data_IF_532058951568
#
_entry.id   IF_532058951568
#
_cell.length_a   1.000
_cell.length_b   1.000
_cell.length_c   1.000
_cell.angle_alpha   90.00
_cell.angle_beta   90.00
_cell.angle_gamma   90.00
#
_symmetry.space_group_name_H-M   'P 1'
#
loop_
_entity.id
_entity.type
_entity.pdbx_description
1 polymer ?
#
# COMPACT_ATOMS: atom_id res chain seq x y z
N UNK A 1 -19.45 -65.87 -44.88
CA UNK A 1 -19.43 -64.55 -43.61
C UNK A 1 -20.92 -64.44 -43.33
N UNK A 2 -21.25 -65.88 -41.94
CA UNK A 2 -22.20 -65.63 -40.89
C UNK A 2 -22.69 -63.89 -40.63
N UNK A 3 -24.01 -62.92 -41.48
CA UNK A 3 -23.94 -61.95 -41.85
C UNK A 3 -24.78 -61.86 -39.56
N UNK A 4 -25.31 -62.95 -39.73
CA UNK A 4 -25.82 -63.01 -38.27
C UNK A 4 -24.99 -62.92 -36.97
N UNK A 5 -23.92 -63.32 -36.95
CA UNK A 5 -22.69 -63.16 -36.12
C UNK A 5 -22.79 -62.25 -36.70
N UNK A 6 -22.44 -61.33 -37.29
CA UNK A 6 -21.73 -59.76 -37.69
C UNK A 6 -22.62 -59.11 -36.69
N UNK A 7 -24.36 -59.47 -37.07
CA UNK A 7 -25.16 -58.56 -36.17
C UNK A 7 -25.61 -58.47 -34.86
N UNK A 8 -25.06 -59.75 -34.39
CA UNK A 8 -25.02 -59.86 -32.55
C UNK A 8 -23.79 -59.27 -31.70
N UNK A 9 -22.72 -59.14 -32.63
CA UNK A 9 -21.47 -59.11 -32.33
C UNK A 9 -21.86 -56.99 -32.44
N UNK A 10 -22.07 -56.54 -33.55
CA UNK A 10 -22.29 -55.29 -33.54
C UNK A 10 -23.49 -54.63 -32.83
N UNK A 11 -24.55 -55.35 -32.47
CA UNK A 11 -25.45 -54.59 -31.95
C UNK A 11 -25.20 -54.48 -30.25
N UNK A 12 -24.28 -54.67 -29.67
CA UNK A 12 -23.88 -54.48 -27.90
C UNK A 12 -23.02 -52.54 -28.26
N UNK A 13 -22.03 -53.01 -29.42
CA UNK A 13 -21.17 -51.63 -29.87
C UNK A 13 -21.83 -50.72 -29.87
N UNK A 14 -23.18 -50.90 -30.80
CA UNK A 14 -23.90 -49.44 -31.16
C UNK A 14 -24.48 -49.20 -30.34
N UNK A 15 -25.14 -49.86 -29.00
CA UNK A 15 -26.36 -49.86 -28.41
C UNK A 15 -25.36 -49.07 -26.99
N UNK A 16 -23.91 -49.37 -26.77
CA UNK A 16 -22.89 -49.02 -26.07
C UNK A 16 -22.53 -47.26 -26.61
N UNK A 17 -22.17 -47.30 -27.83
CA UNK A 17 -21.97 -45.89 -28.47
C UNK A 17 -23.36 -44.73 -28.82
N UNK A 18 -24.28 -45.25 -29.06
CA UNK A 18 -25.95 -44.59 -28.83
C UNK A 18 -25.57 -44.06 -27.45
N UNK A 19 -25.27 -44.73 -26.06
CA UNK A 19 -25.88 -44.43 -24.72
C UNK A 19 -24.82 -43.49 -24.68
N UNK A 20 -23.38 -43.57 -25.26
CA UNK A 20 -22.13 -42.42 -24.87
C UNK A 20 -22.47 -40.84 -25.65
N UNK A 21 -23.23 -41.13 -27.29
CA UNK A 21 -23.68 -40.35 -27.58
C UNK A 21 -24.79 -39.44 -26.96
N UNK A 22 -25.72 -39.99 -26.58
CA UNK A 22 -26.85 -39.51 -25.76
C UNK A 22 -25.98 -39.15 -24.43
N UNK A 23 -25.55 -39.24 -23.94
CA UNK A 23 -25.00 -38.87 -22.28
C UNK A 23 -23.99 -37.76 -22.76
N UNK A 24 -23.27 -37.78 -24.01
CA UNK A 24 -22.32 -36.37 -24.52
C UNK A 24 -23.69 -35.03 -24.93
N UNK A 25 -24.71 -35.61 -25.12
CA UNK A 25 -25.93 -34.49 -25.32
C UNK A 25 -26.65 -33.78 -24.10
N UNK A 26 -26.84 -35.08 -23.22
CA UNK A 26 -26.99 -33.96 -21.72
C UNK A 26 -26.02 -33.54 -21.06
N UNK A 27 -24.99 -34.06 -21.36
CA UNK A 27 -24.29 -32.99 -20.29
C UNK A 27 -23.48 -31.82 -21.38
N UNK A 28 -23.52 -31.64 -22.55
CA UNK A 28 -24.04 -30.38 -23.35
C UNK A 28 -24.99 -29.19 -23.17
N UNK A 29 -26.34 -30.21 -22.90
CA UNK A 29 -26.95 -29.10 -22.56
C UNK A 29 -27.29 -28.63 -21.29
N UNK A 30 -27.09 -29.57 -20.15
CA UNK A 30 -26.87 -29.00 -18.51
C UNK A 30 -25.88 -28.75 -18.54
N UNK A 31 -24.27 -28.64 -19.23
CA UNK A 31 -23.26 -27.54 -19.02
C UNK A 31 -23.89 -25.78 -19.85
N UNK A 32 -24.41 -26.21 -20.86
CA UNK A 32 -24.65 -24.41 -21.82
C UNK A 32 -25.75 -24.28 -20.84
N UNK A 33 -26.91 -24.75 -20.27
CA UNK A 33 -27.31 -24.41 -19.19
C UNK A 33 -26.82 -23.45 -18.19
N UNK A 34 -25.57 -24.31 -17.46
CA UNK A 34 -25.33 -23.50 -16.17
C UNK A 34 -24.13 -22.56 -16.57
N UNK A 35 -23.85 -23.00 -17.37
CA UNK A 35 -22.93 -21.37 -18.21
C UNK A 35 -24.01 -20.22 -18.95
N UNK A 36 -25.11 -20.72 -19.04
CA UNK A 36 -26.06 -18.85 -19.45
C UNK A 36 -26.51 -18.69 -18.09
N UNK A 37 -26.81 -19.60 -16.61
CA UNK A 37 -26.93 -19.47 -15.56
C UNK A 37 -25.61 -18.54 -14.89
N UNK A 38 -24.38 -18.52 -15.11
CA UNK A 38 -23.67 -18.70 -14.08
C UNK A 38 -22.86 -17.05 -14.77
N UNK A 39 -23.36 -16.99 -16.30
CA UNK A 39 -23.26 -15.70 -17.32
C UNK A 39 -24.15 -14.36 -16.79
N UNK A 40 -25.43 -14.92 -16.62
CA UNK A 40 -26.84 -14.05 -16.13
C UNK A 40 -26.62 -13.91 -14.78
N UNK A 41 -26.14 -14.61 -13.74
CA UNK A 41 -25.71 -14.21 -12.43
C UNK A 41 -24.62 -13.04 -12.35
N UNK A 42 -23.30 -13.00 -12.65
CA UNK A 42 -22.30 -12.40 -12.93
C UNK A 42 -22.91 -11.00 -13.77
N UNK A 43 -23.53 -11.03 -14.85
CA UNK A 43 -23.82 -9.72 -15.37
C UNK A 43 -24.68 -9.00 -14.48
N UNK A 44 -25.72 -9.33 -13.83
CA UNK A 44 -26.47 -8.94 -12.98
C UNK A 44 -25.93 -8.70 -11.30
N UNK A 45 -24.61 -9.25 -11.39
CA UNK A 45 -24.10 -8.60 -10.08
C UNK A 45 -23.00 -7.60 -10.53
N UNK A 46 -22.46 -7.84 -11.79
CA UNK A 46 -21.60 -6.13 -11.98
C UNK A 46 -22.54 -5.10 -12.45
N UNK A 47 -23.55 -5.41 -12.73
CA UNK A 47 -24.66 -3.81 -13.36
C UNK A 47 -25.15 -3.13 -11.88
N UNK A 48 -25.29 -3.89 -11.12
CA UNK A 48 -25.94 -3.83 -9.68
C UNK A 48 -24.91 -2.77 -9.29
N UNK A 49 -23.50 -3.01 -9.39
CA UNK A 49 -22.61 -1.89 -8.65
C UNK A 49 -22.37 -0.57 -9.95
N UNK A 50 -23.18 -0.43 -10.38
CA UNK A 50 -23.05 0.57 -11.71
C UNK A 50 -21.67 0.69 -12.45
N UNK A 51 -21.46 -0.77 -12.91
CA UNK A 51 -19.81 -0.77 -13.68
C UNK A 51 -20.07 -0.54 -15.01
N UNK A 52 -19.18 -0.01 -16.22
CA UNK A 52 -19.45 0.50 -17.18
C UNK A 52 -19.53 -0.68 -18.44
N UNK A 53 -20.73 -1.10 -19.18
CA UNK A 53 -20.96 -1.76 -20.09
C UNK A 53 -20.18 -2.46 -20.15
N UNK A 54 -19.39 -1.57 -20.89
CA UNK A 54 -18.10 -2.54 -22.07
C UNK A 54 -17.37 -3.54 -20.82
N UNK A 55 -17.43 -3.07 -19.40
CA UNK A 55 -16.61 -4.24 -19.15
C UNK A 55 -17.46 -5.01 -18.14
N UNK A 56 -18.78 -4.96 -18.32
CA UNK A 56 -19.65 -6.13 -17.63
C UNK A 56 -19.33 -7.25 -18.86
N UNK A 57 -19.45 -6.70 -20.43
CA UNK A 57 -19.59 -7.48 -21.67
C UNK A 57 -18.03 -7.95 -21.92
N UNK A 58 -17.01 -7.49 -21.35
CA UNK A 58 -15.83 -8.29 -21.65
C UNK A 58 -15.63 -9.37 -20.28
N UNK A 59 -16.02 -8.96 -19.23
CA UNK A 59 -15.98 -10.27 -18.23
C UNK A 59 -16.91 -10.84 -18.69
N UNK A 60 -17.78 -10.61 -18.84
CA UNK A 60 -19.01 -11.80 -19.53
C UNK A 60 -18.66 -12.85 -20.67
N UNK A 61 -18.40 -12.03 -21.45
CA UNK A 61 -17.53 -12.95 -22.66
C UNK A 61 -16.47 -13.44 -22.38
N UNK A 62 -15.47 -12.99 -21.55
CA UNK A 62 -14.29 -14.29 -21.34
C UNK A 62 -14.25 -15.07 -20.50
N UNK A 63 -15.41 -15.15 -19.11
CA UNK A 63 -16.12 -16.15 -18.52
C UNK A 63 -16.62 -16.92 -19.54
N UNK A 64 -17.74 -16.78 -20.49
CA UNK A 64 -18.12 -17.24 -20.98
C UNK A 64 -17.45 -18.44 -22.29
N UNK A 65 -16.52 -17.82 -22.39
CA UNK A 65 -15.46 -18.18 -23.42
C UNK A 65 -14.88 -19.92 -22.58
N UNK A 66 -14.15 -19.09 -21.33
CA UNK A 66 -13.72 -20.25 -20.42
C UNK A 66 -14.15 -21.07 -20.02
N UNK A 67 -15.60 -20.66 -19.60
CA UNK A 67 -16.54 -21.86 -18.93
C UNK A 67 -16.84 -22.44 -20.10
N UNK A 68 -16.81 -22.64 -21.43
CA UNK A 68 -17.43 -23.33 -22.89
C UNK A 68 -16.09 -24.32 -23.34
N UNK A 69 -14.94 -23.56 -23.12
CA UNK A 69 -13.56 -24.35 -23.74
C UNK A 69 -13.83 -26.02 -22.52
N UNK A 70 -13.94 -25.33 -21.52
CA UNK A 70 -14.20 -26.42 -20.07
C UNK A 70 -15.16 -27.49 -20.47
N UNK A 71 -16.23 -26.89 -20.83
CA UNK A 71 -17.18 -27.74 -21.23
C UNK A 71 -16.76 -28.89 -22.40
N UNK A 72 -15.76 -28.51 -23.40
CA UNK A 72 -15.82 -28.85 -24.79
C UNK A 72 -14.70 -30.25 -23.96
N UNK A 73 -13.72 -29.45 -23.20
CA UNK A 73 -12.62 -30.50 -22.93
C UNK A 73 -13.02 -31.70 -22.05
N UNK A 74 -14.38 -31.62 -21.39
CA UNK A 74 -15.12 -32.70 -20.61
C UNK A 74 -15.46 -33.33 -21.04
N UNK A 75 -16.52 -32.85 -22.17
CA UNK A 75 -17.49 -33.91 -23.30
C UNK A 75 -16.22 -34.66 -23.78
N UNK A 76 -15.21 -34.33 -24.30
CA UNK A 76 -14.20 -34.94 -25.02
C UNK A 76 -13.36 -36.23 -23.69
N UNK A 77 -13.38 -35.66 -22.75
CA UNK A 77 -12.99 -36.79 -21.48
C UNK A 77 -13.92 -37.69 -21.37
N UNK A 78 -14.97 -37.60 -21.22
CA UNK A 78 -16.43 -38.62 -21.07
C UNK A 78 -16.29 -39.72 -22.74
N UNK A 79 -15.66 -38.60 -23.84
CA UNK A 79 -15.44 -39.55 -24.67
C UNK A 79 -14.45 -40.73 -24.57
N UNK A 80 -13.27 -40.64 -23.62
CA UNK A 80 -12.55 -41.49 -23.37
C UNK A 80 -11.20 -40.60 -23.98
N UNK A 81 -11.32 -39.40 -24.54
CA UNK A 81 -9.72 -38.94 -25.03
C UNK A 81 -9.13 -38.22 -23.95
N UNK A 82 -7.80 -38.78 -24.05
CA UNK A 82 -7.04 -38.11 -23.39
C UNK A 82 -6.70 -36.25 -22.96
N UNK A 83 -7.44 -36.02 -21.36
CA UNK A 83 -7.38 -34.37 -21.22
C UNK A 83 -5.89 -33.91 -21.00
N UNK A 84 -5.08 -34.61 -20.13
CA UNK A 84 -3.97 -34.34 -19.94
C UNK A 84 -3.30 -33.31 -20.20
N UNK A 85 -3.08 -33.31 -21.58
CA UNK A 85 -2.25 -31.89 -22.39
C UNK A 85 -3.02 -30.92 -22.90
N UNK A 86 -4.21 -30.87 -22.18
CA UNK A 86 -5.61 -29.63 -22.32
C UNK A 86 -5.28 -28.71 -20.83
N UNK A 87 -5.54 -29.81 -19.64
CA UNK A 87 -5.39 -29.68 -18.42
C UNK A 87 -3.79 -29.52 -18.16
N UNK A 88 -2.43 -29.68 -18.54
CA UNK A 88 -1.38 -29.03 -18.49
C UNK A 88 -1.41 -27.64 -19.42
N UNK A 89 -1.99 -27.44 -20.26
CA UNK A 89 -1.95 -26.11 -21.08
C UNK A 89 -2.77 -25.27 -20.57
N UNK A 90 -3.83 -25.62 -19.77
CA UNK A 90 -4.77 -24.49 -18.88
C UNK A 90 -3.42 -24.19 -17.70
N UNK A 91 -3.30 -25.24 -17.23
CA UNK A 91 -2.44 -24.85 -15.78
C UNK A 91 -0.88 -24.09 -16.24
N UNK A 92 -1.00 -23.84 -17.29
CA UNK A 92 0.52 -23.10 -17.58
C UNK A 92 -0.05 -21.58 -17.87
N UNK A 93 -0.96 -21.56 -18.92
CA UNK A 93 -2.16 -20.55 -18.84
C UNK A 93 -2.50 -19.52 -17.42
N UNK A 94 -2.95 -20.50 -16.33
CA UNK A 94 -3.80 -20.22 -15.37
C UNK A 94 -1.86 -19.54 -14.61
N UNK A 95 -0.75 -19.82 -14.50
CA UNK A 95 0.18 -19.68 -14.49
C UNK A 95 0.77 -18.26 -14.67
N UNK A 96 0.51 -17.88 -16.19
CA UNK A 96 0.99 -16.33 -16.73
C UNK A 96 -0.11 -15.71 -16.43
N UNK A 97 -1.60 -16.04 -16.34
CA UNK A 97 -2.81 -15.16 -15.82
C UNK A 97 -2.15 -14.40 -14.10
N UNK A 98 -1.64 -15.77 -13.43
CA UNK A 98 -1.72 -15.01 -12.36
C UNK A 98 -0.01 -14.19 -11.95
N UNK A 99 0.86 -14.47 -12.90
CA UNK A 99 2.00 -13.62 -12.66
C UNK A 99 1.88 -12.47 -13.26
N UNK A 100 0.92 -12.29 -14.36
CA UNK A 100 0.69 -10.57 -14.63
C UNK A 100 -0.61 -10.07 -14.07
N UNK A 101 -1.47 -10.64 -13.46
CA UNK A 101 -2.50 -10.17 -11.97
C UNK A 101 -2.08 -9.95 -10.93
N UNK A 102 -0.51 -10.92 -10.53
CA UNK A 102 0.10 -10.90 -8.93
C UNK A 102 0.82 -9.50 -8.10
N UNK A 103 0.62 -8.66 -9.34
CA UNK A 103 1.12 -7.14 -8.29
C UNK A 103 -0.86 -6.40 -7.84
N UNK A 104 -1.69 -6.27 -9.08
CA UNK A 104 -2.87 -6.11 -8.32
C UNK A 104 -3.25 -7.44 -7.37
N UNK A 105 -2.93 -8.21 -7.14
CA UNK A 105 -3.61 -9.09 -6.16
C UNK A 105 -2.92 -8.90 -4.82
N UNK A 106 -1.45 -8.25 -5.16
CA UNK A 106 -0.74 -8.00 -3.72
C UNK A 106 -1.04 -6.68 -3.30
N UNK A 107 -1.43 -5.83 -3.89
CA UNK A 107 -1.96 -4.73 -3.83
C UNK A 107 -3.29 -4.61 -2.86
N UNK A 108 -4.22 -5.65 -3.20
CA UNK A 108 -5.93 -5.98 -2.74
C UNK A 108 -5.75 -6.11 -1.53
N UNK A 109 -4.74 -7.69 -1.77
CA UNK A 109 -4.60 -7.87 -0.35
C UNK A 109 -3.39 -7.02 1.06
N UNK A 110 -2.20 -6.60 0.74
CA UNK A 110 -2.07 -5.05 1.21
C UNK A 110 -3.40 -4.20 1.65
N UNK A 111 -4.60 -4.01 0.95
CA UNK A 111 -5.55 -2.90 1.02
C UNK A 111 -6.39 -3.83 2.37
N UNK A 112 -6.81 -4.83 2.18
CA UNK A 112 -7.23 -5.42 3.24
C UNK A 112 -6.57 -5.81 4.17
N UNK A 113 -5.45 -6.08 4.81
CA UNK A 113 -4.59 -5.82 5.89
C UNK A 113 -4.51 -4.64 6.78
N UNK A 114 -4.17 -3.54 5.95
CA UNK A 114 -3.98 -2.36 5.92
C UNK A 114 -5.72 -1.31 7.07
N UNK A 115 -6.71 -2.01 6.28
CA UNK A 115 -7.79 -1.96 6.93
C UNK A 115 -8.10 -2.29 7.82
N UNK A 116 -7.91 -3.93 8.21
CA UNK A 116 -7.75 -4.74 9.34
C UNK A 116 -6.76 -4.20 10.47
N UNK A 117 -5.88 -4.35 10.43
CA UNK A 117 -4.80 -4.10 11.28
C UNK A 117 -4.27 -2.63 11.55
N UNK A 118 -4.69 -1.66 10.81
CA UNK A 118 -5.35 -0.36 10.71
C UNK A 118 -3.73 0.19 11.58
N UNK A 119 -2.93 0.27 10.49
CA UNK A 119 -1.45 0.66 11.28
C UNK A 119 -1.55 2.11 11.50
N UNK A 120 -2.00 2.74 10.32
CA UNK A 120 -2.62 4.16 10.35
C UNK A 120 -4.31 4.03 9.81
N UNK A 121 -4.77 5.76 9.60
CA UNK A 121 -6.34 5.89 9.76
C UNK A 121 -6.22 7.00 8.72
N UNK A 122 -7.54 6.93 8.47
CA UNK A 122 -7.46 8.50 7.26
C UNK A 122 -7.49 9.77 8.37
N UNK A 123 -6.68 10.65 7.97
CA UNK A 123 -6.48 11.83 8.76
C UNK A 123 -5.25 11.81 9.71
N UNK A 124 -4.61 10.52 9.63
CA UNK A 124 -3.08 10.53 10.17
C UNK A 124 -2.30 11.32 9.22
N UNK A 125 -1.11 11.93 9.88
CA UNK A 125 -0.06 12.64 9.09
C UNK A 125 1.40 11.28 8.95
N UNK A 126 1.76 10.46 8.02
CA UNK A 126 2.61 9.57 8.10
C UNK A 126 3.30 9.73 7.10
N UNK A 127 4.64 8.66 7.11
CA UNK A 127 5.57 8.08 6.25
C UNK A 127 5.62 6.93 5.43
N UNK A 128 4.64 6.40 3.97
CA UNK A 128 4.21 5.29 4.29
C UNK A 128 4.70 5.30 2.55
N UNK A 129 4.88 4.39 2.43
CA UNK A 129 5.34 3.77 0.93
C UNK A 129 6.56 5.06 0.27
N UNK A 130 7.34 5.41 1.13
CA UNK A 130 8.19 6.87 0.62
C UNK A 130 7.51 8.01 0.37
N UNK A 131 6.33 8.25 1.28
CA UNK A 131 5.04 9.05 0.55
C UNK A 131 5.36 10.08 1.71
N UNK A 132 5.37 10.90 2.69
CA UNK A 132 5.11 12.00 3.88
C UNK A 132 3.80 12.98 3.49
N UNK A 133 3.04 12.68 4.64
CA UNK A 133 2.06 13.55 4.32
C UNK A 133 0.62 13.37 4.74
N UNK A 134 -0.61 13.31 5.04
CA UNK A 134 -2.05 13.21 5.42
C UNK A 134 -2.69 12.37 4.56
N UNK A 135 -3.05 10.98 5.45
CA UNK A 135 -4.09 10.07 4.64
C UNK A 135 -5.15 10.58 4.50
N UNK A 136 -5.35 10.78 2.93
CA UNK A 136 -6.54 11.19 2.63
C UNK A 136 -7.88 9.94 2.43
N UNK A 137 -7.35 8.58 1.52
CA UNK A 137 -8.38 7.56 1.66
C UNK A 137 -7.60 6.02 1.68
N UNK A 138 -8.25 5.30 2.07
CA UNK A 138 -7.74 3.87 2.07
C UNK A 138 -8.45 3.17 1.27
N UNK A 139 -7.81 3.03 -0.10
CA UNK A 139 -8.45 2.09 -0.98
C UNK A 139 -7.94 0.95 -1.31
N UNK A 140 -8.95 0.00 -2.07
CA UNK A 140 -8.59 -1.76 -2.04
C UNK A 140 -7.15 -1.75 -3.04
N UNK A 141 -6.26 -0.93 -3.51
CA UNK A 141 -5.61 -1.26 -4.60
C UNK A 141 -4.42 -0.04 -3.70
N UNK A 142 -4.47 0.83 -3.59
CA UNK A 142 -3.90 2.21 -3.07
C UNK A 142 -4.49 2.98 -2.26
N UNK A 143 -3.79 3.48 -1.29
CA UNK A 143 -3.35 4.64 -0.24
C UNK A 143 -3.10 5.89 -0.75
N UNK A 144 -4.47 6.89 -0.70
CA UNK A 144 -4.01 8.39 -1.36
C UNK A 144 -3.60 9.09 0.10
N UNK A 145 -2.57 10.04 -0.26
CA UNK A 145 -2.09 10.82 0.98
C UNK A 145 -2.19 12.13 0.32
N UNK A 146 -1.81 13.02 0.71
CA UNK A 146 -1.57 14.29 0.84
C UNK A 146 -0.43 14.76 1.44
N UNK A 147 0.24 15.07 0.37
CA UNK A 147 1.89 15.79 0.81
C UNK A 147 1.50 17.23 1.07
N UNK A 148 2.74 17.70 2.24
CA UNK A 148 2.48 19.44 2.61
C UNK A 148 2.85 19.96 1.36
N UNK A 149 3.01 19.77 0.45
CA UNK A 149 2.73 20.81 -0.89
C UNK A 149 1.31 20.77 -1.73
N UNK A 150 0.35 20.10 -0.61
CA UNK A 150 -0.95 20.26 -1.47
C UNK A 150 -1.07 18.75 -2.65
N UNK A 151 -0.22 18.47 -2.82
CA UNK A 151 0.48 17.22 -4.05
C UNK A 151 -0.97 15.88 -3.22
N UNK A 152 -1.85 15.21 -4.43
CA UNK A 152 -2.38 14.21 -3.90
C UNK A 152 -1.51 13.36 -4.36
N UNK A 153 -1.07 12.46 -3.61
CA UNK A 153 -0.37 10.78 -3.97
C UNK A 153 -1.08 9.72 -3.88
N UNK A 154 -1.17 8.75 -4.99
CA UNK A 154 -1.57 7.32 -4.73
C UNK A 154 -0.56 6.14 -4.76
N UNK A 155 -0.64 6.03 -3.70
CA UNK A 155 0.88 4.88 -3.54
C UNK A 155 -0.17 3.36 -3.68
N UNK A 156 0.06 2.37 -4.12
CA UNK A 156 -0.26 1.30 -3.99
C UNK A 156 -0.01 0.58 -3.04
N UNK A 157 -1.18 -0.17 -2.28
CA UNK A 157 -0.90 -0.24 -1.06
C UNK A 157 -0.08 -1.72 -0.65
N UNK A 158 0.76 -2.36 -1.58
CA UNK A 158 1.64 -3.17 -1.62
C UNK A 158 3.01 -2.70 -1.16
N UNK A 159 3.17 -1.36 -1.98
CA UNK A 159 4.39 -0.61 -2.05
C UNK A 159 4.35 0.30 -0.10
N UNK A 160 3.09 0.53 0.35
CA UNK A 160 3.12 0.68 1.75
C UNK A 160 3.19 -0.56 3.05
N UNK A 161 2.31 -1.33 2.33
CA UNK A 161 2.95 -2.44 3.70
C UNK A 161 4.42 -3.79 3.86
N UNK A 162 4.99 -2.79 2.45
CA UNK A 162 6.47 -3.84 2.12
C UNK A 162 7.37 -2.87 3.19
N UNK A 163 7.10 -1.64 3.36
CA UNK A 163 8.14 -0.82 3.23
C UNK A 163 7.96 -0.12 5.15
N UNK A 164 8.20 0.39 5.60
CA UNK A 164 8.58 0.95 6.74
C UNK A 164 7.35 1.76 6.87
N UNK A 165 6.58 1.85 7.80
CA UNK A 165 5.25 2.52 7.96
C UNK A 165 5.38 3.72 9.56
N UNK A 166 5.65 4.47 9.57
CA UNK A 166 6.14 5.98 10.77
C UNK A 166 4.88 6.71 10.44
N UNK A 167 3.70 6.49 11.72
CA UNK A 167 2.54 6.86 11.68
C UNK A 167 3.22 8.16 13.09
N UNK A 168 2.76 9.50 12.45
CA UNK A 168 3.28 10.56 12.70
C UNK A 168 2.14 10.78 14.46
N UNK A 169 0.57 10.85 13.79
CA UNK A 169 -0.06 10.88 14.48
C UNK A 169 -0.79 9.99 15.46
N UNK A 170 -0.25 8.48 15.86
CA UNK A 170 -0.80 7.96 16.54
C UNK A 170 0.03 7.59 17.87
N UNK A 171 0.64 9.05 18.49
CA UNK A 171 0.82 9.41 19.48
C UNK A 171 0.65 10.84 19.55
N UNK A 172 0.30 10.81 21.61
CA UNK A 172 0.11 12.06 21.95
C UNK A 172 0.68 13.49 21.24
N UNK A 173 2.36 13.28 21.32
CA UNK A 173 3.25 14.26 20.73
C UNK A 173 4.18 13.52 20.14
N UNK A 174 5.11 14.58 19.35
CA UNK A 174 6.41 14.31 18.68
C UNK A 174 6.86 15.13 19.27
N UNK A 175 8.50 15.33 19.08
CA UNK A 175 9.90 16.07 19.42
C UNK A 175 9.71 16.56 18.08
N UNK A 176 10.34 17.84 18.27
CA UNK A 176 10.93 18.55 17.27
C UNK A 176 12.48 18.56 17.49
N UNK A 177 13.12 18.26 16.35
CA UNK A 177 14.35 18.17 16.21
C UNK A 177 15.07 19.69 15.67
N UNK A 178 15.64 20.38 16.80
CA UNK A 178 16.25 21.32 16.37
C UNK A 178 17.45 21.34 16.95
N UNK A 179 18.67 22.32 15.94
CA UNK A 179 20.10 22.73 16.86
C UNK A 179 20.14 24.18 16.95
N UNK A 180 21.20 24.57 17.88
CA UNK A 180 21.53 25.91 18.26
C UNK A 180 22.74 26.07 18.27
N UNK A 181 23.34 26.69 17.43
CA UNK A 181 24.78 27.02 17.84
C UNK A 181 25.58 27.92 18.19
N UNK A 182 26.62 27.71 19.34
CA UNK A 182 26.76 28.79 20.01
C UNK A 182 28.32 29.29 19.67
N UNK A 183 28.80 30.33 19.71
CA UNK A 183 30.23 30.80 19.81
C UNK A 183 31.33 30.18 21.10
N UNK A 184 32.14 30.01 20.82
CA UNK A 184 33.17 29.35 22.26
C UNK A 184 33.27 30.15 23.22
N UNK A 185 33.03 31.31 22.99
CA UNK A 185 33.06 32.40 24.25
C UNK A 185 31.71 32.22 25.25
N UNK A 186 30.97 32.26 24.47
CA UNK A 186 29.57 32.22 25.51
C UNK A 186 28.97 30.68 26.09
N UNK A 187 28.99 31.34 27.41
CA UNK A 187 28.34 30.26 28.63
C UNK A 187 27.23 29.60 28.09
N UNK A 188 27.45 28.17 28.11
CA UNK A 188 26.65 27.05 27.34
C UNK A 188 25.62 26.81 28.90
N UNK A 189 25.97 26.86 30.00
CA UNK A 189 25.16 26.76 30.87
C UNK A 189 23.83 28.29 30.83
N UNK A 190 24.49 29.19 30.66
CA UNK A 190 23.18 30.01 30.51
C UNK A 190 22.46 30.22 29.50
N UNK A 191 23.31 29.73 28.33
CA UNK A 191 22.03 29.46 26.91
C UNK A 191 21.02 28.25 27.35
N UNK A 192 21.75 27.50 27.61
CA UNK A 192 20.56 26.42 27.87
C UNK A 192 19.70 26.56 28.84
N UNK A 193 19.68 27.58 30.03
CA UNK A 193 18.64 27.92 30.94
C UNK A 193 17.69 28.83 30.30
N UNK A 194 18.23 30.17 29.37
CA UNK A 194 17.51 30.64 28.48
C UNK A 194 16.60 30.40 27.92
N UNK A 195 16.92 29.29 27.13
CA UNK A 195 16.03 28.74 25.88
C UNK A 195 15.06 27.28 26.70
N UNK A 196 15.76 26.75 27.83
CA UNK A 196 14.40 26.19 28.79
C UNK A 196 13.71 26.93 29.35
N UNK A 197 13.37 28.54 29.59
CA UNK A 197 13.22 29.35 29.91
C UNK A 197 11.52 29.66 29.03
N UNK A 198 12.21 29.85 27.89
CA UNK A 198 11.76 30.27 26.37
C UNK A 198 10.89 29.48 25.62
N UNK A 199 11.41 28.32 26.03
CA UNK A 199 10.28 27.24 25.03
C UNK A 199 8.93 27.24 25.17
N UNK A 200 8.86 27.13 26.52
CA UNK A 200 7.48 26.22 27.07
C UNK A 200 6.50 27.43 26.86
N UNK A 201 7.10 28.52 26.22
CA UNK A 201 6.01 29.83 26.36
C UNK A 201 5.53 29.53 24.71
N UNK A 202 6.26 29.17 23.69
CA UNK A 202 5.80 29.40 22.74
C UNK A 202 4.36 28.17 22.30
N UNK A 203 3.79 29.04 21.59
CA UNK A 203 2.06 28.35 21.35
C UNK A 203 2.28 26.83 21.12
N UNK A 204 1.29 25.64 21.67
CA UNK A 204 1.59 24.55 21.32
C UNK A 204 2.67 23.61 21.79
N UNK A 205 3.83 24.39 22.28
CA UNK A 205 4.41 23.09 23.06
C UNK A 205 3.88 22.74 24.10
N UNK A 206 4.00 20.95 24.07
CA UNK A 206 3.50 20.43 25.50
C UNK A 206 4.44 20.91 26.98
N UNK A 207 3.55 20.80 27.65
CA UNK A 207 3.90 21.43 28.92
C UNK A 207 4.50 20.08 29.34
N UNK A 208 4.11 18.76 29.22
CA UNK A 208 4.94 17.33 29.49
C UNK A 208 4.59 16.57 28.44
N UNK A 209 6.03 16.16 27.50
CA UNK A 209 6.84 16.33 28.36
C UNK A 209 8.04 17.71 28.35
N UNK A 210 8.75 18.46 29.01
CA UNK A 210 9.54 19.67 29.45
C UNK A 210 10.53 19.52 28.33
N UNK A 211 10.70 20.57 26.94
CA UNK A 211 11.61 20.79 26.64
C UNK A 211 13.06 20.78 26.69
N UNK A 212 13.85 19.47 26.08
CA UNK A 212 14.91 19.21 26.46
C UNK A 212 16.05 20.20 25.87
N UNK A 213 17.10 20.47 26.23
CA UNK A 213 17.68 21.90 25.88
C UNK A 213 19.38 21.19 26.10
N UNK A 214 20.16 20.50 25.37
CA UNK A 214 21.14 20.00 25.88
C UNK A 214 22.17 20.11 24.64
N UNK A 215 23.65 19.77 25.41
CA UNK A 215 25.03 19.80 24.37
C UNK A 215 25.24 18.60 23.02
N UNK A 216 24.85 18.50 22.31
CA UNK A 216 24.65 17.26 21.68
C UNK A 216 25.97 16.99 20.45
N UNK A 217 26.80 18.51 20.38
CA UNK A 217 27.98 17.99 19.76
C UNK A 217 29.23 19.34 20.08
N UNK A 218 30.20 19.57 19.35
CA UNK A 218 31.22 20.54 19.56
C UNK A 218 32.09 20.72 17.88
N UNK A 219 31.66 21.78 17.32
CA UNK A 219 32.47 22.17 16.31
C UNK A 219 33.80 23.45 16.33
N UNK A 220 34.13 23.87 15.09
CA UNK A 220 34.86 24.38 14.87
C UNK A 220 34.37 26.12 15.47
N UNK A 221 33.16 26.35 15.18
CA UNK A 221 32.32 27.49 15.75
C UNK A 221 32.16 27.09 17.19
N UNK A 222 32.18 25.84 17.89
CA UNK A 222 31.96 25.66 19.03
C UNK A 222 30.71 25.21 19.56
N UNK A 223 30.22 25.16 20.76
CA UNK A 223 29.20 23.99 21.00
C UNK A 223 28.09 24.20 20.64
N UNK A 224 27.52 22.97 19.72
CA UNK A 224 25.73 23.16 19.51
C UNK A 224 24.82 22.25 20.33
N UNK A 225 23.88 23.05 20.67
CA UNK A 225 22.76 22.72 21.79
C UNK A 225 21.84 21.90 21.23
N UNK A 226 21.33 20.73 21.11
CA UNK A 226 20.07 20.63 20.45
C UNK A 226 18.63 21.13 21.73
N UNK A 227 17.86 21.29 20.59
CA UNK A 227 16.78 22.10 21.64
C UNK A 227 15.56 21.37 20.54
N UNK A 228 14.84 20.59 21.77
CA UNK A 228 14.12 19.54 21.38
C UNK A 228 12.74 19.78 22.61
N UNK A 229 11.88 20.82 21.75
CA UNK A 229 10.62 21.00 22.23
C UNK A 229 10.02 19.98 21.76
N UNK A 230 8.49 19.27 22.74
CA UNK A 230 7.78 18.51 22.18
C UNK A 230 6.20 19.04 22.14
N UNK A 231 5.46 18.42 20.66
CA UNK A 231 3.81 19.34 20.26
C UNK A 231 3.39 18.57 19.78
N UNK A 232 1.60 18.75 19.45
CA UNK A 232 1.02 17.21 19.01
C UNK A 232 1.05 17.89 17.40
N UNK A 233 1.03 16.49 16.54
CA UNK A 233 1.69 16.32 15.17
C UNK A 233 1.39 17.83 14.39
N UNK A 234 -0.03 18.05 14.42
CA UNK A 234 -1.01 19.01 13.96
C UNK A 234 -0.10 20.71 13.82
N UNK A 235 0.56 20.68 14.95
CA UNK A 235 1.35 22.16 15.41
C UNK A 235 2.91 21.68 14.86
N UNK A 236 3.06 20.54 14.40
CA UNK A 236 4.78 20.50 14.06
C UNK A 236 5.73 21.89 13.29
N UNK A 237 5.01 22.32 12.08
CA UNK A 237 5.72 23.37 11.68
C UNK A 237 5.26 24.51 11.94
N UNK A 238 4.31 24.62 12.68
CA UNK A 238 4.52 26.21 13.46
C UNK A 238 5.41 25.94 14.74
N UNK A 239 5.21 25.10 15.53
CA UNK A 239 6.43 25.15 16.61
C UNK A 239 7.63 25.05 16.19
N UNK A 240 8.04 23.87 15.36
CA UNK A 240 9.68 24.17 14.61
C UNK A 240 9.58 25.75 14.35
N UNK A 241 9.31 26.64 13.09
CA UNK A 241 9.54 27.82 13.05
C UNK A 241 10.04 28.97 13.92
N UNK A 242 8.83 28.98 15.20
CA UNK A 242 8.57 30.06 16.11
C UNK A 242 9.91 29.30 17.17
N UNK A 243 10.61 27.85 17.37
CA UNK A 243 11.19 27.67 17.99
C UNK A 243 12.40 27.90 17.72
N UNK A 244 12.73 28.38 16.09
CA UNK A 244 14.00 28.83 15.81
C UNK A 244 14.01 30.26 15.74
N UNK A 245 12.92 30.97 15.83
CA UNK A 245 12.60 32.63 15.61
C UNK A 245 13.33 32.70 17.45
N UNK A 246 12.57 31.92 18.17
CA UNK A 246 13.08 32.06 19.36
C UNK A 246 14.36 31.58 20.26
N UNK A 247 14.88 30.84 19.55
CA UNK A 247 16.42 30.43 19.48
C UNK A 247 17.10 31.84 19.19
N UNK A 248 17.02 32.28 17.85
CA UNK A 248 17.50 33.43 17.38
C UNK A 248 17.33 35.12 18.22
N UNK A 249 16.10 35.30 18.64
CA UNK A 249 16.02 36.29 19.41
C UNK A 249 16.32 36.21 20.78
N UNK A 250 16.45 34.85 21.86
CA UNK A 250 17.01 34.88 22.99
C UNK A 250 18.67 34.77 22.81
N UNK A 251 19.68 34.38 22.04
CA UNK A 251 20.58 34.65 21.84
C UNK A 251 21.35 36.19 21.36
N UNK A 252 20.31 37.00 20.27
CA UNK A 252 20.26 38.03 20.31
C UNK A 252 20.55 39.04 21.65
N UNK A 253 19.29 38.98 22.10
CA UNK A 253 18.73 39.54 22.91
C UNK A 253 19.87 39.27 24.52
N UNK A 254 20.72 38.05 24.28
CA UNK A 254 21.29 38.30 25.50
C UNK A 254 23.35 38.68 25.01
N UNK A 255 22.95 39.16 23.89
CA UNK A 255 24.23 39.69 23.50
C UNK A 255 25.27 38.52 22.88
N UNK A 256 25.16 37.47 22.83
CA UNK A 256 26.12 36.41 22.22
C UNK A 256 26.47 36.57 20.99
N UNK A 257 27.87 37.02 20.01
CA UNK A 257 28.43 36.54 19.10
C UNK A 257 27.88 35.79 18.28
N UNK A 258 28.24 35.90 16.47
CA UNK A 258 28.07 35.28 15.79
C UNK A 258 28.41 33.84 16.05
N UNK A 259 28.60 32.56 16.06
CA UNK A 259 29.50 31.47 15.78
C UNK A 259 30.24 31.99 14.74
N UNK A 260 31.65 32.29 14.59
CA UNK A 260 32.57 32.30 13.52
C UNK A 260 33.73 31.23 13.84
N UNK A 261 34.44 30.60 12.82
CA UNK A 261 35.54 29.76 12.68
C UNK A 261 36.93 30.19 13.10
N UNK A 262 37.42 29.87 13.76
CA UNK A 262 38.71 29.86 14.33
C UNK A 262 39.73 29.30 13.64
N UNK A 263 40.37 29.99 12.32
CA UNK A 263 41.37 29.72 11.33
C UNK A 263 42.72 29.89 12.01
N UNK A 264 43.62 29.15 12.22
CA UNK A 264 45.08 29.49 12.84
C UNK A 264 45.89 29.62 11.41
N UNK A 265 46.41 30.33 10.00
CA UNK A 265 47.91 30.71 9.89
C UNK A 265 48.78 30.33 10.30
N UNK A 266 49.55 29.22 10.55
CA UNK A 266 50.68 28.93 10.28
C UNK A 266 51.80 29.49 9.41
N UNK A 267 52.00 30.52 9.20
CA UNK A 267 54.00 31.04 8.20
C UNK A 267 54.50 29.87 8.51
N UNK A 268 55.00 28.95 8.32
CA UNK A 268 56.19 28.50 7.97
C UNK A 268 57.08 28.59 7.45
#
# INVERSE_FOLDING_TARGET
MDFTNLFETAKPVVIALALKVAGAIVLYIVGRWLIGLVGTLINKALERQKIEPTVVRYIGNTINVALNILLVIGILGYFGVETTSFAALIAALGIAIGAAWGGLLSNFAAGVFILVLRPFKVGDYVLAGEVEGTVRAIGLFTTAIDAPDNVNTMVGNAKVMNGTIKNFSNNPYRRVDLTAQLDHTVDVHDAIRRLKEVLPKIANVTPEPKPVVEVVTFTERGPVLAVRPYVHTNHYWQVYFDANKAIRDTFGAAGYPAPEAHVQYRNT
#
